data_IF_669412038175
#
_entry.id   IF_669412038175
#
_cell.length_a   1.000
_cell.length_b   1.000
_cell.length_c   1.000
_cell.angle_alpha   90.00
_cell.angle_beta   90.00
_cell.angle_gamma   90.00
#
_symmetry.space_group_name_H-M   'P 1'
#
loop_
_entity.id
_entity.type
_entity.pdbx_description
1 polymer ?
#
# COMPACT_ATOMS: atom_id res chain seq x y z
N UNK A 1 -28.78 -13.67 -23.04
CA UNK A 1 -28.31 -12.23 -22.25
C UNK A 1 -28.68 -11.61 -23.24
N UNK A 2 -29.47 -10.50 -22.57
CA UNK A 2 -30.18 -9.59 -23.41
C UNK A 2 -29.46 -8.34 -23.86
N UNK A 3 -28.65 -8.19 -24.74
CA UNK A 3 -27.87 -7.08 -25.22
C UNK A 3 -27.64 -5.71 -24.43
N UNK A 4 -28.79 -5.47 -23.89
CA UNK A 4 -28.52 -4.15 -23.01
C UNK A 4 -27.43 -4.64 -21.94
N UNK A 5 -27.30 -5.78 -21.51
CA UNK A 5 -26.96 -5.77 -20.25
C UNK A 5 -25.17 -5.95 -20.49
N UNK A 6 -24.99 -6.73 -21.67
CA UNK A 6 -23.54 -6.91 -22.08
C UNK A 6 -22.56 -5.80 -22.30
N UNK A 7 -23.92 -4.77 -22.84
CA UNK A 7 -23.27 -2.89 -22.70
C UNK A 7 -23.16 -2.34 -22.01
N UNK A 8 -24.07 -2.27 -20.74
CA UNK A 8 -23.81 -1.77 -20.08
C UNK A 8 -22.74 -2.48 -18.04
N UNK A 9 -22.69 -3.66 -18.98
CA UNK A 9 -21.59 -4.23 -18.22
C UNK A 9 -20.29 -4.01 -19.15
N UNK A 10 -19.98 -3.92 -20.03
CA UNK A 10 -18.72 -3.45 -20.81
C UNK A 10 -18.39 -1.81 -20.63
N UNK A 11 -19.23 -1.18 -20.45
CA UNK A 11 -19.38 0.47 -20.05
C UNK A 11 -18.93 0.39 -18.61
N UNK A 12 -19.25 -0.27 -17.39
CA UNK A 12 -18.98 -0.50 -16.16
C UNK A 12 -17.49 -0.80 -15.92
N UNK A 13 -16.71 -1.80 -16.54
CA UNK A 13 -16.04 -2.14 -16.48
C UNK A 13 -15.07 -0.84 -17.29
N UNK A 14 -15.23 -0.81 -18.35
CA UNK A 14 -14.20 0.47 -18.94
C UNK A 14 -14.14 1.46 -17.90
N UNK A 15 -15.45 2.14 -17.13
CA UNK A 15 -14.81 3.28 -16.29
C UNK A 15 -14.64 2.96 -15.24
N UNK A 16 -14.84 1.79 -14.17
CA UNK A 16 -13.70 0.98 -13.33
C UNK A 16 -11.97 1.16 -13.96
N UNK A 17 -11.85 0.39 -15.16
CA UNK A 17 -10.33 0.31 -15.32
C UNK A 17 -9.55 1.86 -15.70
N UNK A 18 -10.49 3.02 -16.38
CA UNK A 18 -10.17 4.12 -16.33
C UNK A 18 -10.50 4.69 -15.01
N UNK A 19 -10.78 4.39 -13.98
CA UNK A 19 -10.72 5.09 -12.50
C UNK A 19 -9.80 4.80 -12.10
N UNK A 20 -9.30 2.96 -12.11
CA UNK A 20 -7.95 2.55 -11.63
C UNK A 20 -6.81 2.93 -12.32
N UNK A 21 -6.74 3.02 -13.48
CA UNK A 21 -5.61 3.52 -14.25
C UNK A 21 -5.17 5.26 -13.31
N UNK A 22 -6.35 6.28 -13.90
CA UNK A 22 -6.10 7.11 -13.01
C UNK A 22 -5.78 7.18 -11.43
N UNK A 23 -6.06 6.41 -10.89
CA UNK A 23 -5.40 6.12 -9.40
C UNK A 23 -4.25 6.28 -9.38
N UNK A 24 -3.68 5.13 -10.23
CA UNK A 24 -2.72 4.55 -9.98
C UNK A 24 -1.19 5.66 -10.30
N UNK A 25 -1.72 6.53 -11.43
CA UNK A 25 -0.98 7.46 -11.83
C UNK A 25 -1.19 8.98 -10.78
N UNK A 26 -2.31 8.87 -10.22
CA UNK A 26 -2.52 10.11 -9.17
C UNK A 26 -1.93 9.44 -7.78
N UNK A 27 -1.59 8.24 -7.93
CA UNK A 27 -1.32 7.12 -6.20
C UNK A 27 -0.75 8.42 -5.22
N UNK A 28 -0.59 8.32 -3.96
CA UNK A 28 0.47 9.11 -2.80
C UNK A 28 0.21 7.83 -2.00
N UNK A 29 1.75 7.83 -1.64
CA UNK A 29 2.33 7.08 -0.81
C UNK A 29 2.17 8.08 0.92
N UNK A 30 1.28 7.03 1.65
CA UNK A 30 0.40 7.90 2.50
C UNK A 30 0.83 7.07 3.97
N UNK A 31 0.81 7.86 5.62
CA UNK A 31 1.50 7.26 6.66
C UNK A 31 1.25 5.90 7.09
N UNK A 32 0.24 5.24 6.42
CA UNK A 32 0.09 3.93 6.96
C UNK A 32 0.92 2.90 5.95
N UNK A 33 1.30 3.01 4.93
CA UNK A 33 2.56 2.10 3.94
C UNK A 33 3.50 1.59 4.97
N UNK A 34 4.22 2.42 5.80
CA UNK A 34 5.14 1.48 6.70
C UNK A 34 4.44 0.17 7.80
N UNK A 35 3.63 0.49 8.22
CA UNK A 35 2.74 -0.52 8.37
C UNK A 35 2.48 -1.73 8.54
N UNK A 36 2.16 -1.40 6.74
CA UNK A 36 1.83 -2.61 5.71
C UNK A 36 3.34 -3.68 5.44
N UNK A 37 3.89 -2.56 5.03
CA UNK A 37 5.50 -3.52 4.76
C UNK A 37 6.18 -3.98 6.24
N UNK A 38 5.96 -3.23 7.12
CA UNK A 38 6.41 -3.55 8.35
C UNK A 38 5.67 -4.89 8.66
N UNK A 39 4.58 -5.25 8.74
CA UNK A 39 4.03 -6.79 8.79
C UNK A 39 4.58 -7.62 8.12
N UNK A 40 4.69 -7.11 6.99
CA UNK A 40 4.82 -8.08 5.72
C UNK A 40 6.56 -8.36 5.59
N UNK A 41 7.33 -7.52 6.41
CA UNK A 41 8.92 -7.83 6.65
C UNK A 41 8.66 -8.60 8.18
N UNK A 42 8.14 -8.31 8.94
CA UNK A 42 7.86 -9.65 10.41
C UNK A 42 7.81 -10.46 10.36
N UNK A 43 7.09 -10.74 9.02
CA UNK A 43 7.08 -12.51 8.76
C UNK A 43 8.49 -13.23 8.32
N UNK A 44 9.15 -11.96 7.43
CA UNK A 44 10.36 -12.33 6.84
C UNK A 44 11.64 -12.28 8.02
N UNK A 45 11.64 -11.85 8.53
CA UNK A 45 12.48 -11.42 10.07
C UNK A 45 11.84 -11.37 11.22
N UNK A 46 11.32 -12.11 11.42
CA UNK A 46 10.81 -12.15 12.87
C UNK A 46 11.91 -11.96 14.17
N UNK A 47 12.76 -12.29 14.20
CA UNK A 47 13.94 -12.29 15.16
C UNK A 47 14.80 -10.78 14.72
N UNK A 48 14.39 -9.89 14.12
CA UNK A 48 14.72 -9.12 13.61
C UNK A 48 13.97 -7.50 13.46
N UNK A 49 13.47 -6.88 14.59
CA UNK A 49 12.77 -5.81 14.16
C UNK A 49 13.29 -4.67 13.85
N UNK A 50 14.80 -4.20 13.93
CA UNK A 50 15.50 -3.42 13.33
C UNK A 50 15.83 -3.64 11.94
N UNK A 51 15.66 -4.72 11.23
CA UNK A 51 16.24 -4.88 10.36
C UNK A 51 14.22 -4.49 9.21
N UNK A 52 13.51 -5.08 9.70
CA UNK A 52 12.34 -5.03 9.57
C UNK A 52 12.37 -3.48 9.23
N UNK A 53 12.25 -2.82 10.34
CA UNK A 53 12.36 -1.12 9.92
C UNK A 53 13.42 -0.35 9.34
N UNK A 54 14.27 -0.57 8.76
CA UNK A 54 15.47 0.31 8.27
C UNK A 54 14.98 -0.46 6.84
N UNK A 55 14.98 -1.73 6.28
CA UNK A 55 14.34 -2.34 4.94
C UNK A 55 12.61 -1.47 4.78
N UNK A 56 12.03 -1.30 5.17
CA UNK A 56 10.53 -0.88 5.11
C UNK A 56 10.82 0.65 4.18
N UNK A 57 11.69 1.34 5.02
CA UNK A 57 11.78 2.68 4.95
C UNK A 57 12.84 2.86 3.76
N UNK A 58 14.03 1.95 3.94
CA UNK A 58 14.30 2.08 2.41
C UNK A 58 13.75 1.90 1.49
N UNK A 59 13.08 0.90 1.15
CA UNK A 59 12.04 0.30 0.12
C UNK A 59 10.99 1.50 -0.56
N UNK A 60 10.20 1.88 0.61
CA UNK A 60 9.55 2.56 0.30
C UNK A 60 10.34 4.13 -0.15
N UNK A 61 11.73 5.17 0.05
CA UNK A 61 12.91 6.36 -0.34
C UNK A 61 12.76 5.64 -1.92
N UNK A 62 13.19 4.28 -2.13
CA UNK A 62 13.33 4.46 -3.40
C UNK A 62 12.43 4.83 -4.56
N UNK A 63 10.83 4.53 -4.23
CA UNK A 63 10.19 4.93 -5.11
C UNK A 63 8.89 6.15 -4.93
N UNK A 64 8.95 6.66 -3.77
CA UNK A 64 7.68 7.84 -2.72
C UNK A 64 8.54 8.88 -3.69
N UNK A 65 7.86 9.79 -4.00
CA UNK A 65 8.33 11.05 -4.19
C UNK A 65 9.03 11.59 -2.83
N UNK A 66 10.34 12.45 -3.10
CA UNK A 66 10.41 12.99 -1.94
C UNK A 66 9.62 13.78 -0.91
N UNK A 67 8.76 14.83 -1.33
CA UNK A 67 7.70 15.08 -0.70
C UNK A 67 6.69 13.86 -0.21
N UNK A 68 6.05 12.50 -0.63
CA UNK A 68 5.36 12.04 0.18
C UNK A 68 6.41 10.89 1.43
N UNK A 69 7.60 10.96 0.51
CA UNK A 69 8.68 10.07 1.44
C UNK A 69 8.71 11.31 2.98
N UNK A 70 8.94 12.61 2.62
CA UNK A 70 8.66 13.42 3.84
C UNK A 70 7.28 13.28 4.90
N UNK A 71 6.01 13.11 4.03
CA UNK A 71 5.35 12.97 4.92
C UNK A 71 4.65 11.61 5.33
N UNK A 72 5.43 10.52 4.61
CA UNK A 72 5.22 8.94 5.40
C UNK A 72 6.26 8.79 6.48
N UNK A 73 7.63 9.67 6.80
CA UNK A 73 8.47 9.83 7.93
C UNK A 73 7.49 10.73 8.68
N UNK A 74 6.60 11.73 8.72
CA UNK A 74 6.37 12.56 9.41
C UNK A 74 7.39 14.05 9.29
N UNK A 75 7.76 14.04 8.75
CA UNK A 75 9.09 15.57 8.21
C UNK A 75 7.85 16.69 8.09
N UNK A 76 7.67 17.72 8.76
CA UNK A 76 7.23 18.92 8.55
C UNK A 76 8.56 19.46 7.46
N UNK A 77 8.23 20.27 7.25
CA UNK A 77 9.36 21.44 6.13
C UNK A 77 10.38 21.91 6.88
N UNK A 78 9.71 22.37 7.94
CA UNK A 78 10.46 23.18 9.04
C UNK A 78 11.12 22.67 9.97
N UNK A 79 11.27 20.86 10.41
CA UNK A 79 11.69 20.36 11.59
C UNK A 79 13.03 19.76 10.88
N UNK A 80 13.83 20.64 10.45
CA UNK A 80 15.57 20.37 10.10
C UNK A 80 16.61 20.77 11.31
N UNK A 81 16.28 19.94 12.36
CA UNK A 81 18.15 19.21 12.56
C UNK A 81 17.97 17.49 13.25
N UNK A 82 18.49 16.38 12.54
CA UNK A 82 19.08 15.33 12.88
C UNK A 82 18.34 14.64 14.31
N UNK A 83 17.05 13.98 13.79
CA UNK A 83 17.56 12.77 15.00
C UNK A 83 16.56 11.30 14.46
N UNK A 84 17.32 10.41 13.92
CA UNK A 84 17.06 9.25 13.61
C UNK A 84 16.10 8.83 13.03
N UNK A 85 16.03 7.72 12.01
CA UNK A 85 15.37 6.61 11.92
C UNK A 85 14.42 6.43 12.85
N UNK A 86 12.85 6.39 12.19
CA UNK A 86 11.82 6.20 13.06
C UNK A 86 12.06 6.08 14.88
N UNK A 87 11.10 6.61 15.39
CA UNK A 87 10.55 6.40 17.22
C UNK A 87 10.12 5.13 16.78
N UNK A 88 11.32 4.11 17.30
CA UNK A 88 11.40 2.46 17.27
C UNK A 88 10.31 2.18 17.98
N UNK A 89 9.26 3.10 19.07
CA UNK A 89 7.99 1.87 19.31
C UNK A 89 6.56 2.83 18.64
N UNK A 90 6.50 3.73 17.51
CA UNK A 90 5.94 4.28 16.83
C UNK A 90 5.76 3.31 16.06
N UNK A 91 7.01 2.98 15.00
CA UNK A 91 6.58 2.09 14.44
C UNK A 91 6.18 0.51 14.52
N UNK A 92 6.59 0.02 15.65
CA UNK A 92 6.32 -1.24 16.15
C UNK A 92 4.58 -1.11 16.38
N UNK A 93 4.08 0.23 16.77
CA UNK A 93 2.96 0.25 17.47
C UNK A 93 2.32 0.65 15.73
N UNK A 94 2.57 1.31 14.64
CA UNK A 94 1.78 0.93 13.46
C UNK A 94 1.66 -0.59 13.29
N UNK A 95 2.85 -1.18 13.12
CA UNK A 95 2.75 -2.87 12.48
C UNK A 95 1.74 -3.18 13.34
N UNK A 96 1.52 -3.50 14.90
CA UNK A 96 0.72 -4.10 15.54
C UNK A 96 -0.67 -3.78 15.52
N UNK A 97 -0.89 -2.55 15.04
CA UNK A 97 -2.73 -2.16 14.52
C UNK A 97 -2.73 -2.43 13.26
N UNK A 98 -1.88 -2.93 12.44
CA UNK A 98 -2.24 -3.08 10.89
C UNK A 98 -1.78 -4.97 10.93
N UNK A 99 -1.47 -6.00 12.43
CA UNK A 99 -1.38 -7.20 12.44
C UNK A 99 -2.66 -8.01 12.23
N UNK A 100 -3.44 -6.64 12.62
CA UNK A 100 -5.23 -8.16 12.93
C UNK A 100 -5.74 -7.99 11.24
N UNK A 101 -4.99 -7.00 10.52
CA UNK A 101 -5.69 -7.09 8.80
C UNK A 101 -5.48 -8.01 8.42
N UNK A 102 -4.83 -9.55 8.77
CA UNK A 102 -4.96 -10.65 7.85
C UNK A 102 -5.11 -10.69 6.89
N UNK A 103 -6.17 -10.25 6.16
CA UNK A 103 -6.99 -10.63 4.85
C UNK A 103 -5.68 -9.97 3.41
N UNK A 104 -5.67 -8.18 3.81
CA UNK A 104 -5.15 -7.90 3.26
C UNK A 104 -3.42 -8.26 2.96
N UNK A 105 -2.64 -8.76 3.72
CA UNK A 105 -1.33 -8.99 4.22
C UNK A 105 -1.51 -10.39 3.21
N UNK A 106 -2.18 -11.01 2.64
CA UNK A 106 -1.73 -12.19 1.89
C UNK A 106 -1.59 -11.60 0.26
N UNK A 107 -2.56 -10.65 -0.15
CA UNK A 107 -2.82 -9.89 -1.32
C UNK A 107 -0.92 -9.49 -1.42
N UNK A 108 -0.44 -8.86 -0.48
CA UNK A 108 0.50 -8.43 -0.54
C UNK A 108 1.74 -9.30 -0.85
N UNK A 109 1.88 -10.21 -0.15
CA UNK A 109 2.63 -11.02 0.06
C UNK A 109 3.09 -11.98 -1.38
N UNK A 110 1.76 -12.22 -1.85
CA UNK A 110 1.77 -12.47 -2.93
C UNK A 110 2.20 -12.14 -4.16
N UNK A 111 2.26 -10.62 -4.23
CA UNK A 111 2.71 -9.51 -5.56
C UNK A 111 4.39 -9.50 -4.95
N UNK A 112 4.69 -9.73 -3.87
CA UNK A 112 5.80 -8.96 -3.12
C UNK A 112 6.83 -10.50 -3.99
N UNK A 113 6.27 -11.86 -3.15
CA UNK A 113 6.64 -12.83 -4.42
C UNK A 113 6.58 -13.34 -5.49
N UNK A 114 5.96 -12.60 -6.50
CA UNK A 114 6.30 -12.83 -7.47
C UNK A 114 6.95 -11.64 -8.22
N UNK A 115 7.91 -11.00 -7.09
CA UNK A 115 8.84 -9.69 -7.75
C UNK A 115 8.73 -8.17 -8.15
N UNK A 116 7.18 -8.10 -7.70
CA UNK A 116 6.71 -6.75 -7.52
C UNK A 116 7.45 -6.29 -6.29
N UNK A 117 7.96 -4.29 -6.17
CA UNK A 117 8.31 -4.27 -4.97
C UNK A 117 7.19 -4.04 -4.26
N UNK A 118 8.08 -3.86 -2.73
CA UNK A 118 6.96 -4.28 -2.11
C UNK A 118 5.55 -2.77 -1.80
N UNK A 119 6.34 -1.43 -1.92
CA UNK A 119 5.19 -0.46 -2.13
C UNK A 119 4.41 -0.94 -3.02
N UNK A 120 5.02 -0.78 -3.91
CA UNK A 120 3.86 -1.60 -5.34
C UNK A 120 3.12 -2.75 -5.41
N UNK A 121 3.18 -3.71 -4.46
CA UNK A 121 2.46 -4.71 -4.09
C UNK A 121 1.43 -4.34 -3.31
N UNK A 122 1.67 -3.80 -2.37
CA UNK A 122 0.72 -2.67 -1.41
C UNK A 122 -0.28 -1.69 -2.45
N UNK A 123 -0.05 -0.74 -3.17
CA UNK A 123 -0.77 -0.11 -4.10
C UNK A 123 -1.73 -1.06 -4.80
N UNK A 124 -0.51 -1.90 -5.58
CA UNK A 124 -1.13 -2.76 -6.43
C UNK A 124 -2.87 -3.73 -5.65
N UNK A 125 -2.69 -4.12 -4.34
CA UNK A 125 -3.64 -5.03 -3.66
C UNK A 125 -4.84 -4.19 -3.24
N UNK A 126 -4.39 -2.86 -3.47
CA UNK A 126 -5.41 -1.71 -2.76
C UNK A 126 -6.22 -1.61 -3.84
N UNK A 127 -5.52 -1.34 -4.91
CA UNK A 127 -6.13 -1.03 -6.82
C UNK A 127 -7.26 -1.98 -6.74
N UNK A 128 -6.86 -3.25 -6.82
CA UNK A 128 -7.95 -4.51 -7.22
C UNK A 128 -9.02 -4.87 -5.97
N UNK A 129 -8.34 -4.20 -5.08
CA UNK A 129 -9.48 -4.60 -3.68
C UNK A 129 -10.90 -3.41 -4.12
N UNK A 130 -10.31 -1.97 -5.02
CA UNK A 130 -10.89 -0.91 -4.82
C UNK A 130 -11.84 -1.15 -6.63
N UNK A 131 -11.00 -2.18 -7.15
CA UNK A 131 -12.00 -2.45 -8.04
C UNK A 131 -12.70 -3.50 -8.07
N UNK A 132 -12.63 -4.69 -7.32
CA UNK A 132 -13.81 -5.54 -6.71
C UNK A 132 -14.78 -4.90 -5.96
N UNK A 133 -13.91 -3.60 -5.12
CA UNK A 133 -15.54 -3.09 -4.05
C UNK A 133 -16.32 -2.60 -5.25
N UNK A 134 -16.09 -2.01 -6.50
CA UNK A 134 -16.43 -1.11 -6.96
C UNK A 134 -17.66 -1.92 -7.92
N UNK A 135 -17.33 -3.09 -8.45
CA UNK A 135 -17.85 -4.06 -9.02
C UNK A 135 -18.85 -4.73 -8.04
N UNK A 136 -18.60 -4.94 -7.17
CA UNK A 136 -19.39 -5.48 -6.26
C UNK A 136 -21.02 -4.56 -5.87
N UNK A 137 -20.16 -2.64 -5.83
CA UNK A 137 -21.28 -2.26 -5.63
C UNK A 137 -22.17 -1.83 -6.54
N UNK A 138 -22.08 -2.23 -7.80
CA UNK A 138 -22.52 -1.86 -8.97
C UNK A 138 -23.44 -3.16 -9.36
N UNK A 139 -23.46 -4.25 -8.68
CA UNK A 139 -24.03 -5.55 -8.87
C UNK A 139 -24.94 -5.74 -8.42
N UNK A 140 -25.03 -5.54 -6.47
CA UNK A 140 -25.59 -5.47 -5.48
C UNK A 140 -26.91 -4.24 -6.08
#
# INVERSE_FOLDING_TARGET
MKLKWGISFLFIISVLAFLTFWNYNNRVYDWDMPGYLGCMYTSEFPDSPDKVRIITYEEIKKEAPAEHYADVIGMKPWDIPANTLQKYPVFYRTVTLFSDQNRVYLGYYLFYKLGVSPPMAVLGTSLISYFISGYCSFIS
#
